data_IF_678726857509
#
_entry.id   IF_678726857509
#
_cell.length_a   1.000
_cell.length_b   1.000
_cell.length_c   1.000
_cell.angle_alpha   90.00
_cell.angle_beta   90.00
_cell.angle_gamma   90.00
#
_symmetry.space_group_name_H-M   'P 1'
#
loop_
_entity.id
_entity.type
_entity.pdbx_description
1 polymer ?
#
# COMPACT_ATOMS: atom_id res chain seq x y z
N UNK A 1 24.47 -6.22 11.31
CA UNK A 1 24.56 -7.21 9.55
C UNK A 1 23.32 -6.23 9.42
N UNK A 2 23.40 -5.57 8.65
CA UNK A 2 22.25 -5.33 7.75
C UNK A 2 21.97 -6.10 6.93
N UNK A 3 20.99 -6.83 7.11
CA UNK A 3 20.39 -7.57 5.73
C UNK A 3 20.66 -6.46 4.25
N UNK A 4 20.86 -7.46 3.71
CA UNK A 4 20.50 -6.70 2.28
C UNK A 4 18.98 -7.29 2.19
N UNK A 5 18.27 -7.17 2.15
CA UNK A 5 17.17 -7.00 1.81
C UNK A 5 16.97 -7.42 0.20
N UNK A 6 16.78 -8.37 -0.41
CA UNK A 6 17.15 -9.04 -1.28
C UNK A 6 15.81 -7.64 -2.41
N UNK A 7 15.88 -7.41 -3.19
CA UNK A 7 14.95 -6.62 -3.57
C UNK A 7 14.15 -7.64 -4.38
N UNK A 8 12.72 -7.26 -3.80
CA UNK A 8 11.62 -8.14 -4.29
C UNK A 8 11.37 -7.63 -5.85
N UNK A 9 12.16 -8.29 -6.75
CA UNK A 9 11.88 -7.69 -8.10
C UNK A 9 10.31 -7.15 -8.48
N UNK A 10 8.90 -7.90 -7.94
CA UNK A 10 7.95 -7.71 -7.90
C UNK A 10 7.40 -6.21 -7.24
N UNK A 11 8.16 -5.72 -6.38
CA UNK A 11 7.86 -4.99 -4.99
C UNK A 11 8.28 -3.63 -5.49
N UNK A 12 7.34 -2.35 -5.91
CA UNK A 12 7.45 -1.28 -6.15
C UNK A 12 8.13 -0.37 -5.22
N UNK A 13 8.95 0.31 -4.44
CA UNK A 13 9.32 1.32 -4.31
C UNK A 13 8.48 2.53 -4.45
N UNK A 14 7.69 3.46 -3.17
CA UNK A 14 7.04 4.06 -3.82
C UNK A 14 7.70 5.59 -3.49
N UNK A 15 7.75 6.50 -4.40
CA UNK A 15 8.35 7.92 -3.58
C UNK A 15 7.53 8.58 -2.80
N UNK A 16 7.99 9.78 -2.38
CA UNK A 16 7.23 10.63 -1.46
C UNK A 16 5.66 10.86 -1.89
N UNK A 17 5.82 11.43 -2.92
CA UNK A 17 4.59 12.19 -3.97
C UNK A 17 3.95 10.86 -4.16
N UNK A 18 3.71 9.65 -4.93
CA UNK A 18 3.40 8.63 -4.50
C UNK A 18 2.60 8.16 -3.13
N UNK A 19 3.86 8.28 -2.46
CA UNK A 19 2.65 7.96 -1.01
C UNK A 19 2.01 8.58 -0.23
N UNK A 20 2.04 10.07 -0.77
CA UNK A 20 1.48 10.99 0.08
C UNK A 20 0.00 10.97 -1.09
N UNK A 21 -0.15 10.05 -2.16
CA UNK A 21 -1.43 10.18 -2.98
C UNK A 21 -1.82 9.27 -2.27
N UNK A 22 -1.49 7.73 -1.66
CA UNK A 22 -1.66 6.61 -1.67
C UNK A 22 -2.60 7.50 0.15
N UNK A 23 -2.20 8.04 0.94
CA UNK A 23 -2.25 8.62 2.15
C UNK A 23 -3.87 9.21 1.80
N UNK A 24 -3.85 10.18 0.90
CA UNK A 24 -4.84 11.10 0.83
C UNK A 24 -6.11 10.24 0.69
N UNK A 25 -6.00 9.09 -0.30
CA UNK A 25 -6.85 8.14 -0.80
C UNK A 25 -7.42 7.14 0.19
N UNK A 26 -6.51 6.85 1.10
CA UNK A 26 -6.74 6.36 2.20
C UNK A 26 -8.24 7.10 3.36
N UNK A 27 -7.77 8.14 3.69
CA UNK A 27 -8.51 9.56 3.99
C UNK A 27 -10.02 9.49 3.28
N UNK A 28 -9.91 9.82 1.76
CA UNK A 28 -10.86 10.35 1.31
C UNK A 28 -11.87 8.81 1.20
N UNK A 29 -11.46 7.69 1.05
CA UNK A 29 -12.02 6.40 1.42
C UNK A 29 -12.58 5.94 2.38
N UNK A 30 -12.53 6.76 3.39
CA UNK A 30 -12.72 6.54 4.80
C UNK A 30 -12.39 5.04 5.43
N UNK A 31 -11.10 5.02 5.10
CA UNK A 31 -10.29 3.45 5.57
C UNK A 31 -9.74 3.99 7.04
N UNK A 32 -10.27 2.76 7.75
CA UNK A 32 -9.68 2.54 8.76
C UNK A 32 -9.51 0.86 9.28
N UNK A 33 -8.47 0.78 9.87
CA UNK A 33 -7.72 -0.43 10.75
C UNK A 33 -8.97 -1.21 10.82
N UNK A 34 -9.03 -2.52 10.42
CA UNK A 34 -10.12 -3.52 10.48
C UNK A 34 -10.23 -3.64 12.30
N UNK A 35 -8.46 -4.02 12.94
CA UNK A 35 -8.64 -4.64 13.88
C UNK A 35 -8.50 -3.36 15.30
N UNK A 36 -8.36 -2.36 15.24
CA UNK A 36 -8.08 -1.06 16.44
C UNK A 36 -9.17 0.32 15.90
N UNK A 37 -9.53 0.34 14.15
CA UNK A 37 -10.73 1.58 14.05
C UNK A 37 -9.85 2.78 14.03
N UNK A 38 -8.10 2.20 13.91
CA UNK A 38 -7.57 3.76 13.38
C UNK A 38 -7.47 3.99 12.28
N UNK A 39 -7.14 5.26 11.71
CA UNK A 39 -7.16 6.02 10.69
C UNK A 39 -5.83 5.86 10.03
N UNK A 40 -4.67 6.14 10.76
CA UNK A 40 -3.75 6.67 10.49
C UNK A 40 -2.81 5.26 9.88
N UNK A 41 -1.96 5.78 8.66
CA UNK A 41 -1.54 4.24 8.46
C UNK A 41 0.15 5.06 7.60
N UNK A 42 1.19 4.19 7.87
CA UNK A 42 2.33 4.36 7.23
C UNK A 42 2.37 3.56 6.01
N UNK A 43 2.39 4.04 4.74
CA UNK A 43 2.93 3.77 3.23
C UNK A 43 3.74 2.73 3.27
N UNK A 44 3.75 1.70 2.26
CA UNK A 44 5.17 1.17 2.21
C UNK A 44 4.99 0.75 0.86
N UNK A 45 5.83 0.07 0.17
CA UNK A 45 5.89 -0.92 -1.03
C UNK A 45 4.70 -1.52 -2.08
N UNK A 46 4.47 -1.41 -3.29
CA UNK A 46 3.46 -1.88 -3.69
C UNK A 46 3.86 -2.63 -4.63
N UNK A 47 2.89 -3.70 -4.93
CA UNK A 47 2.88 -5.13 -6.18
C UNK A 47 1.96 -4.75 -6.80
N UNK A 48 2.43 -5.10 -7.92
CA UNK A 48 1.52 -5.18 -9.41
C UNK A 48 0.90 -6.01 -9.08
N UNK A 49 -0.50 -6.38 -9.62
CA UNK A 49 -1.13 -7.42 -9.55
C UNK A 49 -1.49 -8.00 -11.15
N UNK A 50 -1.50 -6.82 -12.02
CA UNK A 50 -1.54 -7.51 -13.67
C UNK A 50 -1.00 -8.59 -14.03
N UNK A 51 -1.31 -9.10 -15.09
CA UNK A 51 -1.11 -10.46 -15.39
C UNK A 51 -1.05 -11.76 -14.71
N UNK A 52 -0.55 -11.75 -13.57
CA UNK A 52 -0.75 -12.85 -12.65
C UNK A 52 -2.30 -13.26 -12.14
N UNK A 53 -3.14 -12.51 -11.93
CA UNK A 53 -4.51 -11.98 -11.20
C UNK A 53 -5.51 -12.16 -12.29
N UNK A 54 -6.34 -13.04 -13.08
CA UNK A 54 -6.98 -12.88 -13.56
C UNK A 54 -8.09 -12.46 -13.78
N UNK A 55 -8.55 -11.97 -12.52
CA UNK A 55 -9.54 -11.37 -12.18
C UNK A 55 -9.20 -9.62 -12.08
N UNK A 56 -8.35 -9.27 -12.12
CA UNK A 56 -7.65 -8.02 -11.37
C UNK A 56 -7.47 -7.09 -12.74
N UNK A 57 -7.55 -5.68 -12.51
CA UNK A 57 -7.80 -4.82 -13.99
C UNK A 57 -5.99 -5.08 -13.85
N UNK A 58 -5.73 -4.61 -15.47
CA UNK A 58 -4.48 -4.74 -15.94
C UNK A 58 -3.65 -3.52 -15.52
N UNK A 59 -4.10 -2.25 -14.44
CA UNK A 59 -3.23 -1.31 -14.00
C UNK A 59 -3.31 -1.57 -12.30
N UNK A 60 -3.56 -2.24 -11.76
CA UNK A 60 -3.87 -2.73 -10.29
C UNK A 60 -2.71 -3.43 -9.66
N UNK A 61 -2.72 -2.68 -8.22
CA UNK A 61 -1.54 -2.82 -7.29
C UNK A 61 -2.17 -2.81 -6.02
N UNK A 62 -1.57 -3.45 -5.18
CA UNK A 62 -1.95 -4.00 -3.60
C UNK A 62 -0.61 -2.88 -2.96
N UNK A 63 -1.14 -2.04 -2.63
CA UNK A 63 -0.29 -0.74 -1.79
C UNK A 63 -0.24 -1.26 -0.13
N UNK A 64 1.14 -1.73 0.36
CA UNK A 64 1.00 -2.30 1.77
C UNK A 64 0.87 -0.95 2.49
N UNK A 65 0.08 -1.15 3.90
CA UNK A 65 -0.20 -0.09 4.57
C UNK A 65 0.31 -0.55 6.20
N UNK A 66 0.66 -0.01 6.51
CA UNK A 66 1.16 -0.24 8.28
C UNK A 66 0.40 0.37 8.96
N UNK A 67 -0.95 0.28 10.29
CA UNK A 67 -1.63 1.32 11.18
C UNK A 67 -0.68 1.27 12.40
N UNK A 68 -0.41 3.03 12.08
CA UNK A 68 0.73 3.58 13.23
C UNK A 68 0.33 2.97 14.32
N UNK A 69 -0.89 2.59 14.98
CA UNK A 69 -1.27 2.81 16.66
C UNK A 69 -0.32 1.08 17.24
N UNK A 70 0.84 1.40 17.88
CA UNK A 70 1.77 0.21 18.23
C UNK A 70 1.26 -0.54 19.11
N UNK A 71 -0.19 -0.41 19.54
CA UNK A 71 -1.25 -1.66 20.50
C UNK A 71 -1.85 -2.63 19.35
N UNK A 72 -1.75 -2.19 18.28
CA UNK A 72 -2.71 -2.72 17.22
C UNK A 72 -2.78 -4.55 17.04
N UNK A 73 -3.39 -4.90 17.59
CA UNK A 73 -2.94 -6.82 17.17
C UNK A 73 -2.44 -7.00 15.52
N UNK A 74 -3.41 -6.82 14.59
CA UNK A 74 -3.08 -6.67 13.14
C UNK A 74 -2.34 -5.81 12.51
N UNK A 75 -1.24 -4.62 12.63
CA UNK A 75 -0.98 -3.83 12.11
C UNK A 75 -0.74 -3.49 10.32
N UNK A 76 -0.70 -4.74 10.21
CA UNK A 76 0.09 -4.77 8.59
C UNK A 76 -1.26 -5.21 7.91
N UNK A 77 -2.06 -4.32 6.63
CA UNK A 77 -3.06 -4.34 5.55
C UNK A 77 -2.66 -4.31 4.34
N UNK A 78 -3.20 -3.99 2.93
CA UNK A 78 -2.79 -3.41 1.78
C UNK A 78 -4.27 -2.41 1.47
N UNK A 79 -4.14 -1.54 0.67
CA UNK A 79 -5.34 -0.91 -0.10
C UNK A 79 -4.97 -1.49 -1.97
N UNK A 80 -6.31 -1.97 -2.29
CA UNK A 80 -5.78 -2.11 -4.13
C UNK A 80 -6.43 -0.67 -4.41
N UNK A 81 -5.65 -0.03 -5.71
CA UNK A 81 -5.54 1.14 -5.91
C UNK A 81 -4.87 0.78 -7.30
N UNK A 82 -5.59 1.37 -8.65
CA UNK A 82 -5.12 1.73 -10.10
C UNK A 82 -4.00 2.52 -10.22
N UNK A 83 -2.83 2.18 -11.01
CA UNK A 83 -1.56 3.02 -11.37
C UNK A 83 -2.01 4.40 -11.27
N UNK A 84 -3.09 4.73 -11.97
CA UNK A 84 -3.06 6.40 -12.47
C UNK A 84 -4.16 7.15 -11.26
N UNK A 85 -4.43 6.11 -9.85
CA UNK A 85 -4.29 6.95 -8.64
C UNK A 85 -3.77 7.85 -8.03
N UNK A 86 -2.71 7.30 -8.07
CA UNK A 86 -1.10 7.28 -7.23
C UNK A 86 0.02 7.67 -7.93
N UNK A 87 0.20 7.07 -9.27
CA UNK A 87 1.57 6.80 -9.71
C UNK A 87 1.29 8.24 -10.61
N UNK A 88 2.35 9.12 -10.53
CA UNK A 88 2.48 10.40 -11.41
C UNK A 88 3.59 9.82 -12.98
N UNK A 89 2.91 9.85 -13.85
CA UNK A 89 4.14 9.31 -15.26
C UNK A 89 4.48 10.65 -15.71
#
# INVERSE_FOLDING_TARGET
>A
MTAIVDARPELIDLGQIASARVSELVTVRGGYCAACGGTDFAVGQALYLGFLFLDEDDDAYLVALTCRNTSCPQPRTAIRLRSGEFLDY
#
